data_IF_816824422659
#
_entry.id   IF_816824422659
#
_cell.length_a   1.000
_cell.length_b   1.000
_cell.length_c   1.000
_cell.angle_alpha   90.00
_cell.angle_beta   90.00
_cell.angle_gamma   90.00
#
_symmetry.space_group_name_H-M   'P 1'
#
loop_
_entity.id
_entity.type
_entity.pdbx_description
1 polymer ?
#
# COMPACT_ATOMS: atom_id res chain seq x y z
N UNK A 1 6.23 -20.63 -6.83
CA UNK A 1 5.35 -19.49 -7.02
C UNK A 1 5.63 -18.59 -8.61
N UNK A 2 5.04 -18.29 -9.32
CA UNK A 2 5.09 -18.09 -10.69
C UNK A 2 6.20 -16.83 -10.91
N UNK A 3 6.57 -16.26 -11.39
CA UNK A 3 7.53 -15.10 -11.84
C UNK A 3 6.64 -13.54 -11.81
N UNK A 4 5.52 -13.88 -12.42
CA UNK A 4 4.49 -12.66 -12.30
C UNK A 4 4.06 -12.42 -11.01
N UNK A 5 3.73 -13.09 -10.21
CA UNK A 5 3.09 -13.00 -8.46
C UNK A 5 4.40 -12.32 -7.93
N UNK A 6 5.99 -13.09 -8.10
CA UNK A 6 6.87 -12.60 -7.09
C UNK A 6 7.18 -11.12 -7.95
N UNK A 7 7.19 -11.13 -8.78
CA UNK A 7 6.95 -9.10 -9.45
C UNK A 7 6.12 -8.14 -9.42
N UNK A 8 4.92 -8.54 -9.27
CA UNK A 8 3.77 -8.59 -8.09
C UNK A 8 3.96 -7.61 -7.26
N UNK A 9 4.06 -8.91 -6.38
CA UNK A 9 4.95 -8.44 -4.53
C UNK A 9 6.27 -7.62 -4.85
N UNK A 10 6.86 -7.79 -5.37
CA UNK A 10 8.10 -6.74 -5.05
C UNK A 10 7.84 -5.42 -5.74
N UNK A 11 6.99 -4.97 -6.64
CA UNK A 11 6.07 -3.75 -7.05
C UNK A 11 5.16 -3.08 -6.14
N UNK A 12 5.03 -4.26 -4.88
CA UNK A 12 3.74 -3.36 -3.76
C UNK A 12 5.07 -3.50 -2.79
N UNK A 13 5.88 -4.01 -2.67
CA UNK A 13 7.17 -3.45 -1.71
C UNK A 13 7.82 -2.45 -2.12
N UNK A 14 7.82 -2.26 -3.01
CA UNK A 14 8.66 -0.78 -3.55
C UNK A 14 8.15 0.17 -2.92
N UNK A 15 6.33 0.33 -3.57
CA UNK A 15 5.56 1.46 -3.27
C UNK A 15 5.58 1.30 -1.42
N UNK A 16 6.09 0.64 -0.53
CA UNK A 16 5.83 0.97 0.74
C UNK A 16 7.19 1.41 0.89
N UNK A 17 8.28 1.22 0.51
CA UNK A 17 9.83 1.55 0.80
C UNK A 17 9.76 2.92 0.07
N UNK A 18 9.06 3.55 -1.60
CA UNK A 18 8.51 5.17 -1.21
C UNK A 18 8.21 5.64 -0.59
N UNK A 19 6.52 5.09 0.17
CA UNK A 19 5.64 5.63 1.26
C UNK A 19 6.85 6.11 2.48
N UNK A 20 7.39 5.50 2.72
CA UNK A 20 8.10 5.28 3.91
C UNK A 20 9.11 6.59 4.22
N UNK A 21 10.23 6.34 3.01
CA UNK A 21 11.30 7.04 2.53
C UNK A 21 10.66 8.62 2.55
N UNK A 22 9.82 8.78 1.62
CA UNK A 22 9.21 10.02 1.61
C UNK A 22 8.52 10.55 2.68
N UNK A 23 7.83 9.97 3.55
CA UNK A 23 7.45 10.53 4.81
C UNK A 23 9.05 10.35 5.92
N UNK A 24 9.74 9.95 5.76
CA UNK A 24 11.16 10.23 6.98
C UNK A 24 11.48 12.04 6.15
N UNK A 25 11.84 12.08 4.39
CA UNK A 25 12.37 13.13 4.17
C UNK A 25 11.38 14.32 4.36
N UNK A 26 10.22 13.88 4.30
CA UNK A 26 9.40 15.07 4.75
C UNK A 26 9.41 15.49 5.92
N UNK A 27 9.21 14.71 7.07
CA UNK A 27 9.62 15.49 8.41
C UNK A 27 10.91 15.75 8.19
N UNK A 28 12.35 15.82 7.81
CA UNK A 28 12.98 16.33 7.72
C UNK A 28 13.17 17.39 7.30
N UNK A 29 12.39 17.92 6.17
CA UNK A 29 11.96 19.19 5.84
C UNK A 29 11.41 19.74 6.50
N UNK A 30 10.68 19.84 7.54
CA UNK A 30 9.74 20.32 8.41
C UNK A 30 8.56 20.26 7.65
N UNK A 31 8.35 19.83 6.91
CA UNK A 31 7.25 19.66 6.22
C UNK A 31 5.88 19.09 7.21
N UNK A 32 4.54 20.05 6.32
CA UNK A 32 3.14 19.87 7.31
C UNK A 32 2.63 18.61 6.35
N UNK A 33 3.27 18.03 5.41
CA UNK A 33 2.59 17.00 4.80
C UNK A 33 2.37 15.93 4.92
N UNK A 34 1.66 14.90 5.67
CA UNK A 34 1.67 13.29 5.48
C UNK A 34 1.24 12.48 4.21
N UNK A 35 2.07 11.61 4.76
CA UNK A 35 1.80 10.60 3.53
C UNK A 35 1.67 8.86 4.30
N UNK A 36 0.56 8.10 3.91
CA UNK A 36 0.07 6.88 4.35
C UNK A 36 0.25 5.73 3.08
N UNK A 37 0.45 4.74 3.45
CA UNK A 37 -0.02 3.45 2.43
C UNK A 37 -0.91 2.66 3.03
N UNK A 38 -2.16 2.74 2.16
CA UNK A 38 -3.43 1.81 1.81
C UNK A 38 -3.73 0.94 1.44
N UNK A 39 -3.83 -0.45 1.81
CA UNK A 39 -4.22 -2.05 1.25
C UNK A 39 -6.12 -1.99 1.02
N UNK A 40 -6.22 -1.97 0.07
CA UNK A 40 -7.34 -2.05 -0.15
C UNK A 40 -7.92 -3.68 -0.06
N UNK A 41 -7.44 -4.46 0.47
CA UNK A 41 -7.42 -5.98 0.01
C UNK A 41 -7.75 -6.35 -1.05
N UNK A 42 -8.25 -7.53 -1.29
CA UNK A 42 -8.30 -8.35 -2.88
C UNK A 42 -10.04 -7.71 -3.42
N UNK A 43 -10.06 -7.13 -4.35
CA UNK A 43 -11.22 -6.70 -5.03
C UNK A 43 -11.22 -7.36 -5.98
N UNK A 44 -12.51 -8.34 -5.65
CA UNK A 44 -12.95 -9.27 -6.43
C UNK A 44 -14.03 -8.53 -7.60
N UNK A 45 -14.55 -7.43 -7.31
CA UNK A 45 -15.41 -6.90 -8.17
C UNK A 45 -14.66 -5.80 -9.59
N UNK A 46 -13.13 -5.68 -9.42
CA UNK A 46 -12.39 -5.13 -10.60
C UNK A 46 -12.05 -5.96 -11.26
N UNK A 47 -11.78 -5.88 -12.56
CA UNK A 47 -11.01 -6.83 -13.81
C UNK A 47 -10.10 -7.50 -13.59
N UNK A 48 -9.47 -7.24 -12.52
CA UNK A 48 -7.99 -8.02 -12.30
C UNK A 48 -8.49 -9.21 -11.76
N UNK A 49 -9.83 -9.61 -11.26
CA UNK A 49 -10.27 -11.03 -10.70
C UNK A 49 -11.11 -11.81 -12.01
N UNK A 50 -10.73 -12.15 -13.09
CA UNK A 50 -11.11 -12.26 -14.24
C UNK A 50 -11.00 -13.66 -13.96
N UNK A 51 -11.46 -14.51 -13.10
CA UNK A 51 -10.98 -15.92 -13.24
C UNK A 51 -12.58 -16.75 -13.71
N UNK A 52 -12.81 -18.15 -14.13
CA UNK A 52 -13.57 -18.55 -14.42
C UNK A 52 -14.49 -18.72 -13.36
N UNK A 53 -16.25 -18.47 -13.62
CA UNK A 53 -17.24 -18.58 -12.48
C UNK A 53 -16.46 -20.05 -10.98
N UNK A 54 -16.39 -21.40 -11.53
CA UNK A 54 -16.06 -22.03 -9.90
C UNK A 54 -14.68 -21.61 -9.49
N UNK A 55 -13.94 -21.44 -10.54
CA UNK A 55 -12.31 -21.28 -9.37
C UNK A 55 -12.76 -19.57 -8.64
N UNK A 56 -13.12 -18.82 -8.79
CA UNK A 56 -13.54 -17.81 -8.41
C UNK A 56 -14.40 -17.78 -7.14
N UNK A 57 -15.11 -18.92 -7.20
CA UNK A 57 -16.51 -19.53 -5.90
C UNK A 57 -15.62 -19.90 -4.68
N UNK A 58 -14.82 -20.47 -4.82
CA UNK A 58 -13.99 -21.42 -4.47
C UNK A 58 -12.59 -20.43 -3.59
N UNK A 59 -12.19 -19.58 -4.86
CA UNK A 59 -10.84 -18.49 -3.99
C UNK A 59 -11.58 -17.41 -3.18
N UNK A 60 -12.89 -17.04 -3.50
CA UNK A 60 -13.97 -16.23 -2.31
C UNK A 60 -13.60 -16.99 -1.18
N UNK A 61 -14.32 -18.08 -1.29
CA UNK A 61 -14.41 -18.97 0.30
C UNK A 61 -13.17 -19.27 1.04
N UNK A 62 -11.95 -19.60 0.33
CA UNK A 62 -10.40 -19.38 0.55
C UNK A 62 -9.64 -18.40 0.84
N UNK A 63 -10.14 -17.14 0.68
CA UNK A 63 -9.27 -15.75 0.95
C UNK A 63 -10.51 -14.74 1.17
N UNK A 64 -11.76 -15.62 2.26
CA UNK A 64 -13.01 -14.54 2.45
C UNK A 64 -12.23 -13.48 3.65
N UNK A 65 -11.12 -13.76 4.49
CA UNK A 65 -10.70 -12.82 5.24
C UNK A 65 -9.82 -11.97 5.02
N UNK A 66 -9.69 -12.03 3.30
CA UNK A 66 -8.76 -10.81 2.63
C UNK A 66 -9.03 -10.27 1.82
N UNK A 67 -11.05 -10.40 1.54
CA UNK A 67 -11.43 -9.75 0.69
C UNK A 67 -11.77 -8.31 0.92
N UNK A 68 -11.71 -7.37 0.14
CA UNK A 68 -11.87 -5.70 0.32
C UNK A 68 -13.37 -5.97 -0.42
N UNK A 69 -14.09 -4.81 0.35
CA UNK A 69 -15.12 -4.43 0.15
C UNK A 69 -15.18 -2.82 -0.51
N UNK A 70 -15.70 -2.46 -1.82
CA UNK A 70 -15.16 -1.45 -2.71
C UNK A 70 -15.89 -0.60 -2.32
N UNK A 71 -16.92 -0.09 -1.23
CA UNK A 71 -17.27 0.68 -0.75
C UNK A 71 -16.83 1.21 -0.02
N UNK A 72 -16.74 0.60 0.97
CA UNK A 72 -16.04 0.19 3.10
C UNK A 72 -14.31 0.75 2.28
N UNK A 73 -13.84 0.48 1.33
CA UNK A 73 -12.17 0.41 1.01
C UNK A 73 -12.83 2.26 0.76
N UNK A 74 -13.12 2.45 -0.19
CA UNK A 74 -13.50 3.60 -0.89
C UNK A 74 -14.18 5.04 0.25
N UNK A 75 -15.04 4.08 1.38
CA UNK A 75 -14.69 5.26 2.15
C UNK A 75 -13.48 5.50 3.35
N UNK A 76 -13.01 4.28 3.48
CA UNK A 76 -11.94 4.50 4.75
C UNK A 76 -10.88 4.90 4.09
N UNK A 77 -10.41 5.16 2.73
CA UNK A 77 -9.97 5.86 2.02
C UNK A 77 -9.92 7.44 1.76
N UNK A 78 -11.24 7.93 1.77
CA UNK A 78 -11.50 9.39 1.66
C UNK A 78 -11.53 9.88 3.46
N UNK A 79 -11.59 9.40 4.22
CA UNK A 79 -11.45 9.35 5.52
C UNK A 79 -9.81 9.65 5.84
N UNK A 80 -8.98 8.90 5.44
CA UNK A 80 -7.44 9.23 5.75
C UNK A 80 -7.18 10.40 4.86
N UNK A 81 -7.66 10.29 4.01
CA UNK A 81 -7.23 11.47 2.68
C UNK A 81 -7.71 12.76 3.67
N UNK A 82 -8.83 12.85 4.04
CA UNK A 82 -9.40 14.23 4.51
C UNK A 82 -9.24 14.17 6.13
N UNK A 83 -8.41 13.41 6.64
CA UNK A 83 -7.25 13.79 7.93
C UNK A 83 -8.78 13.17 8.58
N UNK A 84 -9.44 12.36 8.49
CA UNK A 84 -10.71 11.81 9.63
C UNK A 84 -10.08 10.57 10.32
N UNK A 85 -8.67 10.84 10.81
CA UNK A 85 -8.67 9.58 11.23
C UNK A 85 -8.03 10.46 13.03
N UNK A 86 -8.09 9.09 13.60
CA UNK A 86 -7.94 9.37 15.04
C UNK A 86 -6.43 9.84 15.81
N UNK A 87 -5.37 9.70 14.58
CA UNK A 87 -3.72 9.57 14.85
C UNK A 87 -3.01 10.15 13.69
N UNK A 88 -1.92 10.68 13.84
CA UNK A 88 -1.28 11.08 12.80
C UNK A 88 -1.27 10.05 11.67
N UNK A 89 -1.44 9.98 10.54
CA UNK A 89 -1.69 9.05 9.52
C UNK A 89 0.22 8.89 8.56
N UNK A 90 1.11 9.69 9.02
CA UNK A 90 2.17 9.94 8.60
C UNK A 90 2.89 9.32 8.20
N UNK A 91 3.54 8.30 7.45
CA UNK A 91 4.52 6.93 7.47
C UNK A 91 3.62 5.73 8.06
N UNK A 92 2.30 5.74 8.10
CA UNK A 92 1.92 4.69 8.77
C UNK A 92 1.60 3.90 7.31
N UNK A 93 1.05 2.34 7.65
CA UNK A 93 0.69 1.26 6.56
C UNK A 93 -1.38 1.26 7.13
N UNK A 94 -2.22 1.33 6.20
CA UNK A 94 -3.56 0.79 6.79
C UNK A 94 -4.10 -0.29 6.17
N UNK A 95 -4.65 -1.61 6.88
CA UNK A 95 -5.14 -2.40 5.88
C UNK A 95 -6.84 -2.60 5.71
N UNK A 96 -6.95 -2.00 4.61
CA UNK A 96 -8.95 -2.30 4.86
C UNK A 96 -9.76 -1.36 5.31
N UNK A 97 -8.85 -0.64 6.55
CA UNK A 97 -9.94 -0.20 7.17
C UNK A 97 -8.51 1.63 7.64
N UNK A 98 -9.52 2.95 8.12
CA UNK A 98 -8.55 4.20 8.13
C UNK A 98 -8.78 4.28 10.05
N UNK A 99 -9.57 2.90 10.61
CA UNK A 99 -9.60 3.11 11.91
C UNK A 99 -8.40 2.58 12.83
N UNK A 100 -7.20 2.20 12.43
CA UNK A 100 -6.29 1.46 13.07
C UNK A 100 -4.98 1.33 12.13
N UNK A 101 -3.84 1.14 12.07
CA UNK A 101 -2.85 1.56 11.18
C UNK A 101 -2.22 -0.22 11.43
N UNK A 102 -1.74 -0.94 10.88
CA UNK A 102 -1.60 -2.10 10.43
C UNK A 102 0.44 -2.15 10.45
N UNK A 103 0.70 -3.54 10.68
CA UNK A 103 2.23 -4.07 10.55
C UNK A 103 2.05 -3.97 9.27
N UNK A 104 2.91 -3.68 8.06
CA UNK A 104 3.19 -4.19 6.92
C UNK A 104 4.27 -5.05 6.93
N UNK A 105 4.86 -5.81 5.83
CA UNK A 105 6.13 -6.96 5.58
C UNK A 105 6.67 -6.50 6.51
N UNK A 106 7.48 -7.72 7.03
CA UNK A 106 8.72 -6.76 7.78
C UNK A 106 10.10 -6.79 7.05
N UNK A 107 9.95 -7.20 5.58
CA UNK A 107 11.13 -6.24 4.46
C UNK A 107 10.63 -4.78 4.25
N UNK A 108 9.47 -4.62 4.49
CA UNK A 108 9.17 -3.20 4.00
C UNK A 108 9.64 -2.21 4.80
N UNK A 109 10.34 -2.61 5.97
CA UNK A 109 10.72 -1.80 6.95
C UNK A 109 12.48 -1.39 6.58
N UNK A 110 12.78 -1.72 5.66
CA UNK A 110 14.69 -1.99 5.59
C UNK A 110 14.51 -0.13 5.00
N UNK A 111 14.99 0.03 5.64
CA UNK A 111 15.39 1.44 4.97
C UNK A 111 16.88 2.06 4.24
N UNK A 112 17.49 0.93 4.27
CA UNK A 112 18.49 1.12 3.13
C UNK A 112 17.95 0.64 1.73
N UNK A 113 17.11 -0.18 1.88
CA UNK A 113 16.49 -0.45 0.70
C UNK A 113 15.86 0.73 0.03
N UNK A 114 15.12 1.25 1.15
CA UNK A 114 14.32 2.15 0.64
C UNK A 114 14.90 3.73 0.06
N UNK A 115 16.06 3.42 0.89
CA UNK A 115 17.17 4.81 0.42
C UNK A 115 17.51 4.44 -1.07
N UNK A 116 17.86 3.23 -1.33
CA UNK A 116 18.55 3.00 -2.63
C UNK A 116 17.21 2.92 -3.49
N UNK A 117 16.46 2.88 -3.81
CA UNK A 117 15.18 2.68 -4.61
C UNK A 117 14.91 3.74 -4.90
N UNK A 118 14.82 5.05 -3.99
CA UNK A 118 14.79 6.49 -3.62
C UNK A 118 15.87 7.08 -5.04
N UNK A 119 17.11 6.88 -4.47
CA UNK A 119 18.19 6.98 -5.80
C UNK A 119 18.58 7.04 -6.86
N UNK A 120 17.78 5.15 -6.80
CA UNK A 120 17.42 4.53 -8.19
C UNK A 120 16.17 5.62 -9.08
N UNK A 121 15.27 6.00 -8.35
CA UNK A 121 13.94 6.24 -9.25
C UNK A 121 14.44 7.66 -9.49
N UNK A 122 15.09 8.50 -8.13
CA UNK A 122 15.63 10.05 -8.70
C UNK A 122 16.59 9.40 -10.22
N UNK A 123 17.24 9.14 -9.80
CA UNK A 123 18.25 8.72 -11.25
C UNK A 123 17.81 8.30 -12.67
N UNK A 124 16.32 7.55 -12.65
CA UNK A 124 15.96 7.02 -13.79
C UNK A 124 15.22 7.95 -14.30
N UNK A 125 14.12 8.96 -13.16
CA UNK A 125 13.25 9.74 -13.70
C UNK A 125 14.00 11.11 -14.24
N UNK A 126 15.05 11.13 -13.41
CA UNK A 126 16.01 12.81 -13.76
C UNK A 126 15.04 13.61 -13.18
N UNK A 127 14.27 13.26 -11.82
CA UNK A 127 14.10 14.80 -11.07
C UNK A 127 14.39 13.96 -9.27
N UNK A 128 15.18 15.08 -9.38
CA UNK A 128 15.50 14.88 -8.02
C UNK A 128 14.57 15.71 -7.28
N UNK A 129 14.04 15.11 -6.00
CA UNK A 129 12.95 15.50 -4.86
C UNK A 129 14.16 15.71 -3.39
#
# INVERSE_FOLDING_TARGET
>A
LSVRLLRYSYSKLCNLYFVYELSRRLRAEGSGLSVAAFNPGLMTETAFATTSPPVGAVMRRLFASRLGNLAASGMALADLAAGRGAFPIDGLYFDRTAASASASSALSYDESNARDLWLLSEKLTGVAL
#
